data_IF_821540364176
#
_entry.id   IF_821540364176
#
_cell.length_a   1.000
_cell.length_b   1.000
_cell.length_c   1.000
_cell.angle_alpha   90.00
_cell.angle_beta   90.00
_cell.angle_gamma   90.00
#
_symmetry.space_group_name_H-M   'P 1'
#
loop_
_entity.id
_entity.type
_entity.pdbx_description
1 polymer ?
#
# COMPACT_ATOMS: atom_id res chain seq x y z
N UNK A 1 -14.08 22.45 -15.68
CA UNK A 1 -12.77 22.62 -15.91
C UNK A 1 -12.18 21.06 -16.29
N UNK A 2 -11.29 21.32 -17.38
CA UNK A 2 -10.61 20.11 -17.66
C UNK A 2 -10.13 19.64 -16.50
N UNK A 3 -9.25 18.41 -16.09
CA UNK A 3 -8.57 18.45 -14.87
C UNK A 3 -6.69 18.50 -15.24
N UNK A 4 -6.42 19.17 -14.31
CA UNK A 4 -5.05 19.36 -14.61
C UNK A 4 -4.37 18.02 -14.41
N UNK A 5 -3.64 17.20 -15.66
CA UNK A 5 -2.88 16.35 -15.70
C UNK A 5 -1.49 16.74 -16.40
N UNK A 6 -0.20 15.58 -15.61
CA UNK A 6 0.97 16.07 -16.24
C UNK A 6 1.24 14.72 -17.24
N UNK A 7 2.08 14.29 -18.13
CA UNK A 7 1.92 13.21 -19.18
C UNK A 7 3.70 13.29 -19.43
N UNK A 8 4.08 12.06 -18.71
CA UNK A 8 5.53 11.84 -19.18
C UNK A 8 5.50 10.93 -20.63
N UNK A 9 6.38 12.18 -21.45
CA UNK A 9 6.51 11.48 -22.63
C UNK A 9 7.65 10.27 -23.09
N UNK A 10 8.37 9.89 -21.74
CA UNK A 10 9.19 8.47 -22.04
C UNK A 10 8.43 7.12 -21.79
N UNK A 11 7.45 7.59 -21.21
CA UNK A 11 6.90 6.01 -20.22
C UNK A 11 5.36 6.14 -20.31
N UNK A 12 4.45 7.22 -21.26
CA UNK A 12 3.42 7.42 -21.02
C UNK A 12 2.52 7.11 -19.92
N UNK A 13 2.90 7.73 -19.19
CA UNK A 13 2.56 7.49 -17.96
C UNK A 13 1.53 8.95 -17.91
N UNK A 14 0.47 8.75 -17.09
CA UNK A 14 0.22 10.50 -16.71
C UNK A 14 -0.74 10.09 -15.32
N UNK A 15 -0.60 11.37 -14.78
CA UNK A 15 -0.66 11.65 -13.30
C UNK A 15 -1.68 13.39 -13.27
N UNK A 16 -2.47 13.23 -12.24
CA UNK A 16 -3.33 13.98 -12.14
C UNK A 16 -2.64 14.64 -10.77
N UNK A 17 -2.53 16.50 -11.39
CA UNK A 17 -1.81 17.07 -10.57
C UNK A 17 -2.51 17.86 -9.73
N UNK A 18 -3.49 17.83 -9.85
CA UNK A 18 -4.80 19.00 -8.98
C UNK A 18 -4.99 17.72 -7.80
N UNK A 19 -4.74 17.20 -7.67
CA UNK A 19 -5.31 15.93 -6.58
C UNK A 19 -4.97 16.55 -4.88
N UNK A 20 -4.11 17.30 -5.25
CA UNK A 20 -3.23 17.87 -3.83
C UNK A 20 -3.23 19.44 -4.03
N UNK A 21 -4.40 19.83 -3.99
CA UNK A 21 -4.33 21.63 -3.99
C UNK A 21 -4.08 22.12 -2.71
N UNK A 22 -3.06 23.01 -1.95
CA UNK A 22 -2.70 23.58 -0.92
C UNK A 22 -3.39 25.11 -0.85
N UNK A 23 -3.87 25.12 -1.75
CA UNK A 23 -4.57 26.67 -2.27
C UNK A 23 -6.21 26.64 -1.98
N UNK A 24 -7.24 26.08 -1.00
CA UNK A 24 -8.31 25.80 -1.11
C UNK A 24 -9.56 26.24 -1.70
N UNK A 25 -9.65 26.14 -2.88
CA UNK A 25 -10.86 26.46 -4.10
C UNK A 25 -12.07 25.32 -3.49
N UNK A 26 -12.95 26.73 -3.73
CA UNK A 26 -14.54 26.29 -3.75
C UNK A 26 -14.70 24.87 -4.01
N UNK A 27 -14.54 23.55 -3.77
CA UNK A 27 -14.76 22.26 -5.25
C UNK A 27 -13.67 21.47 -4.40
N UNK A 28 -13.07 21.48 -3.77
CA UNK A 28 -11.84 20.50 -3.84
C UNK A 28 -12.34 19.54 -2.37
N UNK A 29 -12.45 17.97 -1.83
CA UNK A 29 -12.54 17.59 -1.27
C UNK A 29 -12.09 17.87 0.09
N UNK A 30 -12.71 17.91 1.28
CA UNK A 30 -12.12 18.55 2.03
C UNK A 30 -10.93 17.09 3.40
N UNK A 31 -10.99 16.54 2.23
CA UNK A 31 -10.05 15.08 2.63
C UNK A 31 -8.73 15.55 1.57
N UNK A 32 -8.14 15.78 2.54
CA UNK A 32 -6.51 15.77 2.75
C UNK A 32 -5.92 14.29 2.55
N UNK A 33 -5.76 13.93 1.03
CA UNK A 33 -5.08 13.15 0.96
C UNK A 33 -3.96 12.45 1.93
N UNK A 34 -2.99 13.65 2.55
CA UNK A 34 -1.94 13.33 3.23
C UNK A 34 -1.97 13.36 4.96
N UNK A 35 -3.42 14.03 4.85
CA UNK A 35 -4.40 14.12 6.03
C UNK A 35 -3.58 12.86 7.28
N UNK A 36 -4.47 12.90 8.27
CA UNK A 36 -4.26 12.19 9.16
C UNK A 36 -5.75 11.19 9.37
N UNK A 37 -6.83 10.89 8.58
CA UNK A 37 -7.65 9.86 8.06
C UNK A 37 -7.03 9.42 6.83
N UNK A 38 -6.14 8.38 7.44
CA UNK A 38 -5.42 7.50 6.11
C UNK A 38 -6.07 5.96 6.32
N UNK A 39 -6.26 5.40 5.16
CA UNK A 39 -6.39 4.23 4.69
C UNK A 39 -5.65 2.98 4.52
N UNK A 40 -4.54 3.47 6.20
CA UNK A 40 -3.45 2.99 6.27
C UNK A 40 -3.93 2.06 7.65
N UNK A 41 -3.93 0.55 6.97
CA UNK A 41 -4.31 -0.32 8.50
C UNK A 41 -2.77 -0.83 8.81
N UNK A 42 -2.74 -1.12 10.07
CA UNK A 42 -1.98 -1.72 11.29
C UNK A 42 -1.45 -2.79 10.58
N UNK A 43 -0.38 -3.21 10.12
CA UNK A 43 -0.16 -4.11 9.20
C UNK A 43 -0.50 -5.49 10.43
N UNK A 44 -0.01 -5.09 11.71
CA UNK A 44 -0.28 -6.27 12.54
C UNK A 44 -1.50 -7.08 12.72
N UNK A 45 -2.86 -6.01 12.85
CA UNK A 45 -4.14 -5.71 12.94
C UNK A 45 -4.56 -6.58 11.34
N UNK A 46 -3.99 -6.04 10.58
CA UNK A 46 -4.29 -7.28 9.11
C UNK A 46 -3.86 -8.73 9.26
N UNK A 47 -2.54 -8.63 9.68
CA UNK A 47 -1.85 -9.90 9.84
C UNK A 47 -3.02 -11.25 11.40
N UNK A 48 -3.54 -10.16 11.80
CA UNK A 48 -4.30 -11.52 12.60
C UNK A 48 -5.27 -11.62 12.53
N UNK A 49 -5.77 -11.13 11.13
CA UNK A 49 -7.55 -11.54 10.69
C UNK A 49 -7.12 -12.22 9.08
N UNK A 50 -5.73 -12.09 8.68
CA UNK A 50 -5.53 -12.28 7.22
C UNK A 50 -4.90 -14.01 7.39
N UNK A 51 -5.97 -14.73 6.65
CA UNK A 51 -5.70 -16.59 6.56
C UNK A 51 -4.06 -16.31 6.00
N UNK A 52 -3.78 -15.62 4.62
CA UNK A 52 -2.39 -15.69 3.84
C UNK A 52 -0.89 -15.66 4.96
N UNK A 53 -0.96 -14.62 5.87
CA UNK A 53 -0.10 -14.34 7.07
C UNK A 53 -0.10 -15.36 8.06
N UNK A 54 -1.38 -16.05 8.42
CA UNK A 54 -1.19 -17.77 8.96
C UNK A 54 -0.45 -18.41 8.30
N UNK A 55 -0.93 -18.98 7.24
CA UNK A 55 -0.57 -20.13 6.10
C UNK A 55 0.93 -19.35 5.69
N UNK A 56 1.53 -18.61 5.93
CA UNK A 56 2.68 -17.85 5.52
C UNK A 56 3.47 -18.51 6.52
N UNK A 57 3.45 -17.95 7.48
CA UNK A 57 3.83 -18.11 8.94
C UNK A 57 3.86 -19.68 9.20
N UNK A 58 2.96 -20.22 9.11
CA UNK A 58 3.09 -22.07 9.28
C UNK A 58 4.38 -22.54 8.18
N UNK A 59 4.15 -22.06 6.79
CA UNK A 59 4.71 -22.24 5.85
C UNK A 59 6.29 -22.11 6.45
N UNK A 60 6.89 -20.75 6.90
CA UNK A 60 8.10 -20.76 7.09
C UNK A 60 8.42 -21.82 8.20
N UNK A 61 7.68 -21.71 9.21
CA UNK A 61 8.14 -23.05 10.50
C UNK A 61 8.45 -24.40 9.79
N UNK A 62 7.43 -24.74 8.79
CA UNK A 62 8.04 -26.21 8.43
C UNK A 62 8.98 -26.11 7.67
N UNK A 63 9.77 -25.48 6.54
CA UNK A 63 10.67 -25.29 6.15
C UNK A 63 11.82 -24.94 6.95
N UNK A 64 11.89 -24.56 8.08
CA UNK A 64 12.70 -24.27 9.02
C UNK A 64 13.28 -25.35 9.70
N UNK A 65 12.17 -26.78 10.23
CA UNK A 65 12.28 -27.91 10.57
C UNK A 65 12.38 -28.63 9.98
N UNK A 66 12.48 -28.24 8.45
CA UNK A 66 12.58 -29.64 7.28
C UNK A 66 13.88 -29.32 6.95
N UNK A 67 14.25 -27.60 6.75
CA UNK A 67 15.40 -26.96 6.54
C UNK A 67 16.44 -28.29 7.46
N UNK A 68 16.79 -27.74 8.89
CA UNK A 68 17.20 -28.48 9.71
C UNK A 68 17.37 -29.97 10.02
N UNK A 69 15.97 -30.40 9.63
CA UNK A 69 16.18 -32.22 9.19
C UNK A 69 17.21 -32.19 8.60
N UNK A 70 16.70 -32.28 6.60
CA UNK A 70 17.55 -32.39 5.86
C UNK A 70 18.99 -31.45 5.72
N UNK A 71 19.34 -30.62 5.94
CA UNK A 71 20.43 -30.03 6.39
C UNK A 71 21.62 -30.12 7.20
N UNK A 72 21.18 -30.67 8.46
CA UNK A 72 21.73 -31.34 9.65
C UNK A 72 22.37 -29.90 9.95
N UNK A 73 21.43 -28.87 9.91
CA UNK A 73 22.23 -27.49 10.60
C UNK A 73 21.61 -27.32 11.81
#
# INVERSE_FOLDING_TARGET
>A
MPKDTEACGRCSMTVVVDAVDEEGEEGASDRDPFGEDRIEVDRRAMDRVSPAAWVGRLSTRLDEVVGRLAWRR
#
